data_IF_142641283941
#
_entry.id   IF_142641283941
#
_cell.length_a   1.000
_cell.length_b   1.000
_cell.length_c   1.000
_cell.angle_alpha   90.00
_cell.angle_beta   90.00
_cell.angle_gamma   90.00
#
_symmetry.space_group_name_H-M   'P 1'
#
loop_
_entity.id
_entity.type
_entity.pdbx_description
1 polymer ?
#
# COMPACT_ATOMS: atom_id res chain seq x y z
N UNK A 1 5.82 21.58 17.85
CA UNK A 1 5.93 20.91 16.44
C UNK A 1 5.19 21.11 15.45
N UNK A 2 5.21 21.41 14.19
CA UNK A 2 4.65 21.82 13.13
C UNK A 2 4.21 20.96 12.43
N UNK A 3 3.55 20.69 11.27
CA UNK A 3 3.02 19.42 10.80
C UNK A 3 4.42 18.69 9.93
N UNK A 4 4.97 19.60 9.47
CA UNK A 4 6.39 19.25 8.98
C UNK A 4 7.54 18.37 9.80
N UNK A 5 7.20 19.14 10.61
CA UNK A 5 8.44 18.11 11.65
C UNK A 5 7.74 16.62 12.07
N UNK A 6 6.76 16.84 11.98
CA UNK A 6 5.92 14.95 12.65
C UNK A 6 5.91 14.25 10.95
N UNK A 7 5.80 14.33 10.01
CA UNK A 7 6.10 13.37 8.79
C UNK A 7 7.39 13.21 8.95
N UNK A 8 8.86 13.80 9.13
CA UNK A 8 10.56 13.71 9.02
C UNK A 8 10.48 12.82 10.54
N UNK A 9 10.09 12.46 11.90
CA UNK A 9 10.01 11.13 12.39
C UNK A 9 8.92 9.75 11.93
N UNK A 10 8.04 10.29 11.28
CA UNK A 10 7.65 9.08 10.75
C UNK A 10 8.47 7.99 9.54
N UNK A 11 9.16 9.00 8.56
CA UNK A 11 10.45 8.99 8.11
C UNK A 11 11.24 7.95 8.43
N UNK A 12 11.94 8.60 9.46
CA UNK A 12 12.99 7.86 9.99
C UNK A 12 12.56 6.44 10.96
N UNK A 13 10.97 6.33 11.63
CA UNK A 13 10.86 5.03 11.57
C UNK A 13 10.00 3.93 11.07
N UNK A 14 10.18 4.71 9.54
CA UNK A 14 9.97 3.47 8.60
C UNK A 14 11.13 2.98 8.25
N UNK A 15 12.56 3.89 8.16
CA UNK A 15 13.51 2.95 7.89
C UNK A 15 14.61 2.40 8.97
N UNK A 16 14.06 2.55 10.10
CA UNK A 16 13.87 2.20 12.08
C UNK A 16 13.26 0.39 12.08
N UNK A 17 12.14 0.46 11.26
CA UNK A 17 10.99 -0.87 11.16
C UNK A 17 12.09 -1.46 9.93
N UNK A 18 12.97 -0.94 9.55
CA UNK A 18 13.85 -1.79 8.42
C UNK A 18 13.29 -1.94 6.65
N UNK A 19 12.33 -0.55 6.74
CA UNK A 19 12.27 -0.31 5.29
C UNK A 19 13.92 0.05 4.60
N UNK A 20 14.06 -0.47 3.06
CA UNK A 20 15.14 -0.08 2.32
C UNK A 20 15.54 1.04 2.30
N UNK A 21 14.62 1.93 1.40
CA UNK A 21 14.03 3.19 1.21
C UNK A 21 13.04 3.92 1.93
N UNK A 22 12.64 5.01 2.07
CA UNK A 22 11.46 5.71 2.38
C UNK A 22 12.04 7.37 2.26
N UNK A 23 10.92 7.99 1.24
CA UNK A 23 10.67 9.07 0.91
C UNK A 23 9.45 9.76 1.17
N UNK A 24 9.56 10.75 1.53
CA UNK A 24 8.39 11.86 1.51
C UNK A 24 8.32 12.38 0.09
N UNK A 25 6.96 11.87 -0.56
CA UNK A 25 6.38 12.86 -1.91
C UNK A 25 5.04 14.03 -1.74
N UNK A 26 5.07 14.93 -2.81
CA UNK A 26 3.85 14.93 -2.70
C UNK A 26 3.05 13.99 -3.14
N UNK A 27 1.93 13.90 -3.40
CA UNK A 27 0.69 13.69 -3.75
C UNK A 27 0.47 13.32 -5.01
N UNK A 28 0.65 15.14 -5.41
CA UNK A 28 0.35 15.65 -6.94
C UNK A 28 1.39 15.35 -8.45
N UNK A 29 2.78 14.43 -7.27
CA UNK A 29 3.56 13.34 -7.92
C UNK A 29 3.09 12.46 -8.40
N UNK A 30 2.02 11.67 -7.78
CA UNK A 30 1.59 10.25 -8.18
C UNK A 30 0.46 10.39 -9.40
N UNK A 31 1.25 9.94 -10.49
CA UNK A 31 0.19 9.76 -11.68
C UNK A 31 -0.76 8.29 -11.77
N UNK A 32 -1.81 8.90 -12.08
CA UNK A 32 -3.00 7.79 -12.09
C UNK A 32 -3.51 7.86 -13.09
N UNK A 33 -3.22 6.76 -14.26
CA UNK A 33 -3.90 6.73 -15.78
C UNK A 33 -4.92 5.43 -15.52
N UNK A 34 -5.92 5.41 -16.73
CA UNK A 34 -6.71 4.03 -17.02
C UNK A 34 -5.83 2.74 -17.48
N UNK A 35 -4.51 3.14 -18.42
CA UNK A 35 -4.45 2.34 -18.74
C UNK A 35 -3.70 1.17 -18.12
N UNK A 36 -3.25 1.59 -16.88
CA UNK A 36 -2.93 0.72 -15.27
C UNK A 36 -3.86 -0.23 -15.09
N UNK A 37 -5.24 0.17 -15.09
CA UNK A 37 -6.34 -0.85 -15.11
C UNK A 37 -6.20 -1.51 -16.02
N UNK A 38 -6.28 -1.17 -17.37
CA UNK A 38 -6.54 -1.97 -18.76
C UNK A 38 -4.91 -3.31 -18.50
N UNK A 39 -3.84 -3.20 -18.39
CA UNK A 39 -3.19 -3.65 -17.82
C UNK A 39 -3.35 -4.81 -17.00
N UNK A 40 -4.04 -4.59 -15.98
CA UNK A 40 -4.36 -5.63 -14.73
C UNK A 40 -5.43 -6.49 -15.55
N UNK A 41 -6.64 -5.76 -16.00
CA UNK A 41 -7.48 -6.70 -17.03
C UNK A 41 -7.51 -7.24 -18.06
N UNK A 42 -6.65 -7.56 -18.99
CA UNK A 42 -6.75 -7.69 -20.05
C UNK A 42 -5.13 -8.55 -20.35
N UNK A 43 -3.99 -8.57 -19.34
CA UNK A 43 -2.68 -8.31 -18.99
C UNK A 43 -2.03 -9.13 -18.04
N UNK A 44 -3.15 -9.56 -16.96
CA UNK A 44 -1.99 -10.18 -15.57
C UNK A 44 -3.17 -10.98 -15.36
N UNK A 45 -2.27 -12.31 -15.15
CA UNK A 45 -2.78 -13.79 -15.07
C UNK A 45 -3.68 -13.66 -13.33
N UNK A 46 -3.67 -12.89 -12.75
CA UNK A 46 -3.95 -12.56 -11.45
C UNK A 46 -5.06 -11.91 -11.20
N UNK A 47 -5.70 -11.32 -12.17
CA UNK A 47 -7.38 -11.06 -12.70
C UNK A 47 -8.45 -11.27 -12.19
N UNK A 48 -9.11 -11.04 -11.14
CA UNK A 48 -10.15 -11.65 -10.98
C UNK A 48 -9.67 -13.30 -9.91
N UNK A 49 -8.79 -13.15 -9.17
CA UNK A 49 -8.45 -14.44 -8.03
C UNK A 49 -8.49 -14.47 -6.78
N UNK A 50 -8.02 -12.98 -6.43
CA UNK A 50 -8.58 -12.69 -4.93
C UNK A 50 -9.00 -11.20 -4.62
N UNK A 51 -9.03 -10.90 -3.53
CA UNK A 51 -9.23 -9.61 -2.85
C UNK A 51 -8.72 -8.10 -3.23
N UNK A 52 -7.01 -8.59 -4.02
CA UNK A 52 -6.45 -7.21 -3.81
C UNK A 52 -6.21 -7.09 -5.51
N UNK A 53 -7.57 -7.67 -6.42
CA UNK A 53 -7.88 -7.66 -7.73
C UNK A 53 -8.90 -7.21 -8.06
N UNK A 54 -9.25 -6.65 -9.24
CA UNK A 54 -10.54 -6.21 -9.69
C UNK A 54 -11.84 -7.56 -9.45
N UNK A 55 -12.63 -7.29 -9.05
CA UNK A 55 -13.50 -6.72 -8.98
C UNK A 55 -13.38 -5.45 -7.39
N UNK A 56 -12.55 -6.30 -6.91
CA UNK A 56 -12.40 -5.47 -5.15
C UNK A 56 -11.63 -4.31 -5.06
N UNK A 57 -10.22 -4.83 -6.02
CA UNK A 57 -9.40 -3.43 -6.41
C UNK A 57 -10.01 -2.07 -6.29
N UNK A 58 -9.66 -0.90 -5.99
CA UNK A 58 -10.25 0.45 -6.79
C UNK A 58 -9.88 0.80 -7.96
N UNK A 59 -11.18 1.80 -9.07
CA UNK A 59 -10.88 1.61 -10.22
C UNK A 59 -9.57 3.01 -10.01
N UNK A 60 -8.97 3.76 -10.80
CA UNK A 60 -8.50 4.36 -11.32
C UNK A 60 -9.09 6.00 -11.55
N UNK A 61 -10.29 5.89 -11.47
CA UNK A 61 -11.27 7.06 -11.18
C UNK A 61 -11.13 7.04 -9.66
N UNK A 62 -11.56 6.18 -8.91
CA UNK A 62 -11.61 6.37 -7.36
C UNK A 62 -10.51 6.72 -6.86
N UNK A 63 -9.10 5.91 -7.02
CA UNK A 63 -7.84 5.69 -6.42
C UNK A 63 -7.52 7.71 -6.71
N UNK A 64 -8.06 7.71 -7.62
CA UNK A 64 -7.74 9.54 -8.52
C UNK A 64 -7.98 10.60 -7.11
N UNK A 65 -9.46 9.92 -6.95
CA UNK A 65 -10.53 11.20 -5.97
C UNK A 65 -9.34 11.33 -4.86
N UNK A 66 -9.64 9.63 -4.06
CA UNK A 66 -9.09 9.83 -2.81
C UNK A 66 -7.62 10.26 -2.79
N UNK A 67 -6.46 10.22 -3.66
CA UNK A 67 -5.66 10.45 -3.68
C UNK A 67 -5.20 12.21 -3.64
N UNK A 68 -6.67 12.92 -4.25
CA UNK A 68 -6.84 14.25 -4.56
C UNK A 68 -7.46 14.41 -2.84
N UNK A 69 -7.30 14.18 -1.72
CA UNK A 69 -7.95 14.41 -0.67
C UNK A 69 -6.22 14.22 0.61
N UNK A 70 -5.18 14.77 -0.13
CA UNK A 70 -3.64 14.17 0.67
C UNK A 70 -2.74 15.07 0.05
N UNK A 71 -1.95 15.96 0.38
CA UNK A 71 -0.68 16.94 -0.03
C UNK A 71 0.50 16.21 0.38
N UNK A 72 1.06 15.48 0.86
CA UNK A 72 1.86 14.05 1.50
C UNK A 72 1.59 12.35 1.15
N UNK A 73 2.71 12.09 0.86
CA UNK A 73 2.73 10.37 1.31
C UNK A 73 4.25 10.06 1.38
N UNK A 74 4.48 9.27 2.44
CA UNK A 74 5.52 8.22 2.72
C UNK A 74 5.77 7.08 1.59
N UNK A 75 6.39 7.38 0.48
CA UNK A 75 6.72 6.14 -0.16
C UNK A 75 7.86 4.99 0.30
N UNK A 76 7.16 4.04 0.44
CA UNK A 76 8.39 2.99 0.87
C UNK A 76 8.83 2.20 -0.10
N UNK A 77 10.16 1.62 -0.14
CA UNK A 77 10.79 0.62 -1.35
C UNK A 77 11.79 -0.46 -0.85
N UNK A 78 11.84 -1.31 -1.20
CA UNK A 78 12.17 -2.56 -0.87
C UNK A 78 11.52 -3.90 -1.77
N UNK A 79 12.15 -5.03 -1.55
CA UNK A 79 12.13 -6.20 -2.37
C UNK A 79 11.17 -7.25 -1.84
N UNK A 80 10.71 -7.09 -0.47
CA UNK A 80 10.15 -7.50 0.34
C UNK A 80 8.57 -7.14 1.11
N UNK A 81 7.76 -7.30 -0.40
CA UNK A 81 6.31 -6.76 -0.46
C UNK A 81 5.54 -6.96 1.12
N UNK A 82 5.67 -8.66 1.58
CA UNK A 82 5.11 -8.47 2.86
C UNK A 82 5.22 -7.14 3.97
N UNK A 83 6.91 -7.33 3.58
CA UNK A 83 7.54 -6.44 5.28
C UNK A 83 7.33 -5.19 4.97
N UNK A 84 7.11 -4.33 3.90
CA UNK A 84 6.58 -3.19 3.34
C UNK A 84 5.52 -2.95 3.88
N UNK A 85 4.33 -3.95 3.35
CA UNK A 85 3.19 -3.77 3.80
C UNK A 85 3.01 -3.41 5.05
N UNK A 86 3.30 -4.65 6.08
CA UNK A 86 3.33 -4.38 7.62
C UNK A 86 4.01 -2.99 8.24
N UNK A 87 4.93 -2.46 7.52
CA UNK A 87 5.61 -1.01 7.87
C UNK A 87 4.79 -0.52 7.44
N UNK A 88 4.17 -0.11 6.16
CA UNK A 88 3.14 0.68 6.12
C UNK A 88 1.88 1.02 7.25
N UNK A 89 1.10 -0.45 7.65
CA UNK A 89 -0.04 -0.53 8.19
C UNK A 89 0.86 0.28 9.60
N UNK A 90 1.52 -0.36 10.28
CA UNK A 90 2.17 0.30 11.41
C UNK A 90 2.55 2.35 11.56
N UNK A 91 2.81 2.02 10.13
CA UNK A 91 3.25 3.81 10.09
C UNK A 91 1.82 4.75 10.07
N UNK A 92 0.42 3.74 9.12
CA UNK A 92 -0.54 4.42 9.98
C UNK A 92 -1.14 4.66 11.18
N UNK A 93 -1.23 3.85 11.69
CA UNK A 93 -1.08 3.84 13.35
C UNK A 93 -0.17 4.77 14.22
N UNK A 94 1.06 4.88 13.86
CA UNK A 94 1.91 6.23 13.92
C UNK A 94 1.40 7.84 13.79
N UNK A 95 1.16 7.48 12.65
CA UNK A 95 0.78 8.80 12.15
C UNK A 95 -0.67 9.45 12.63
N UNK A 96 -1.77 8.26 12.61
CA UNK A 96 -2.68 8.10 13.31
C UNK A 96 -2.40 9.63 15.00
N UNK A 97 -1.73 8.86 15.87
CA UNK A 97 -1.41 8.65 17.01
C UNK A 97 -0.56 10.44 17.05
N UNK A 98 -0.08 10.83 15.88
CA UNK A 98 0.60 12.12 15.49
C UNK A 98 0.07 13.37 15.28
N UNK A 99 -1.42 13.23 14.79
CA UNK A 99 -2.58 13.51 14.74
C UNK A 99 -3.37 13.72 13.22
N UNK A 100 -2.59 12.60 12.40
CA UNK A 100 -2.96 12.92 10.85
C UNK A 100 -4.09 11.36 10.94
N UNK A 101 -5.25 12.23 11.32
CA UNK A 101 -6.60 11.38 11.45
C UNK A 101 -6.84 11.01 10.53
N UNK A 102 -6.83 11.00 8.89
CA UNK A 102 -7.04 10.80 7.48
C UNK A 102 -5.94 10.39 7.33
N UNK A 103 -4.69 9.50 8.08
CA UNK A 103 -3.43 8.67 7.77
C UNK A 103 -4.07 7.45 6.91
N UNK A 104 -3.37 6.65 6.01
CA UNK A 104 -3.98 6.18 4.82
C UNK A 104 -3.11 4.79 4.44
N UNK A 105 -2.78 3.73 4.44
CA UNK A 105 -1.49 2.75 4.13
C UNK A 105 -2.43 2.26 2.60
N UNK A 106 -1.55 2.70 1.58
CA UNK A 106 -1.52 1.54 0.41
C UNK A 106 -1.02 -0.05 0.81
N UNK A 107 -0.91 -0.98 0.60
CA UNK A 107 -0.31 -2.11 0.91
C UNK A 107 0.51 -2.23 -0.65
N UNK A 108 1.85 -3.32 -0.67
CA UNK A 108 2.43 -3.41 -1.73
C UNK A 108 1.63 -5.06 -1.94
N UNK A 109 1.46 -5.20 -3.32
CA UNK A 109 1.36 -6.91 -3.13
C UNK A 109 2.93 -7.69 -3.35
N UNK A 110 2.99 -9.18 -2.17
CA UNK A 110 4.07 -9.70 -2.37
C UNK A 110 4.45 -10.20 -3.42
N UNK A 111 5.58 -10.57 -3.82
CA UNK A 111 6.13 -11.20 -4.92
C UNK A 111 5.38 -12.19 -5.63
N UNK A 112 5.26 -12.83 -6.32
CA UNK A 112 4.34 -13.93 -6.88
C UNK A 112 4.80 -15.47 -6.76
N UNK A 113 6.57 -15.16 -6.31
CA UNK A 113 7.46 -15.81 -5.50
C UNK A 113 6.74 -16.39 -3.90
N UNK A 114 6.37 -15.14 -3.08
CA UNK A 114 5.87 -15.48 -1.66
C UNK A 114 4.37 -15.70 -1.61
N UNK A 115 3.85 -15.61 -2.74
CA UNK A 115 1.88 -16.11 -2.83
C UNK A 115 2.10 -17.23 -2.59
N UNK A 116 3.26 -18.08 -4.06
CA UNK A 116 3.39 -19.79 -4.15
C UNK A 116 3.27 -20.54 -2.78
N UNK A 117 4.25 -19.58 -1.45
CA UNK A 117 4.79 -20.26 -0.34
C UNK A 117 3.32 -20.76 0.45
N UNK A 118 2.35 -19.53 0.13
CA UNK A 118 0.66 -19.52 1.26
C UNK A 118 -0.31 -20.19 0.46
N UNK A 119 -0.36 -20.37 -0.38
CA UNK A 119 -1.28 -21.36 -1.44
C UNK A 119 -0.94 -23.03 -0.87
N UNK A 120 -0.23 -23.33 -0.35
CA UNK A 120 -0.35 -24.92 0.60
C UNK A 120 -0.95 -24.85 2.26
N UNK A 121 -1.84 -23.65 2.66
CA UNK A 121 -2.68 -23.49 3.66
C UNK A 121 -3.89 -23.69 3.52
N UNK A 122 -4.88 -24.95 2.84
CA UNK A 122 -6.30 -25.50 2.87
C UNK A 122 -6.92 -25.01 3.90
N UNK A 123 -7.69 -23.38 4.13
CA UNK A 123 -8.81 -23.37 5.03
C UNK A 123 -9.81 -24.65 4.80
N UNK A 124 -9.30 -25.63 5.46
CA UNK A 124 -10.06 -26.88 6.07
C UNK A 124 -11.63 -25.48 6.68
N UNK A 125 -12.37 -25.26 5.78
CA UNK A 125 -13.54 -23.96 6.34
C UNK A 125 -14.98 -25.15 6.92
N UNK A 126 -15.12 -25.49 8.17
CA UNK A 126 -15.83 -26.69 8.38
C UNK A 126 -16.88 -26.45 8.07
N UNK A 127 -17.27 -27.85 7.40
CA UNK A 127 -18.69 -28.32 7.62
C UNK A 127 -19.31 -28.52 9.03
N UNK A 128 -20.40 -28.08 9.56
CA UNK A 128 -21.42 -28.58 10.05
C UNK A 128 -22.38 -27.87 10.18
#
# INVERSE_FOLDING_TARGET
>A
MTVGEKIEVLLDKALDMGADKAKIIDVGSVVVEEWVFWKCQYGCPLYNRDSLHPPCAPGSGSTRKVLGEFTKAILLNGPKGKKLSQIALNLEGEAYHAGYYKAFALIALTSAAEVASVSGEETTLGAT
#
